data_IF_392895274363
#
_entry.id   IF_392895274363
#
_cell.length_a   1.000
_cell.length_b   1.000
_cell.length_c   1.000
_cell.angle_alpha   90.00
_cell.angle_beta   90.00
_cell.angle_gamma   90.00
#
_symmetry.space_group_name_H-M   'P 1'
#
loop_
_entity.id
_entity.type
_entity.pdbx_description
1 polymer ?
#
# COMPACT_ATOMS: atom_id res chain seq x y z
N UNK A 1 11.10 -17.47 -47.75
CA UNK A 1 11.09 -16.19 -47.54
C UNK A 1 9.77 -16.23 -46.16
N UNK A 2 8.71 -16.76 -46.64
CA UNK A 2 7.45 -17.23 -45.65
C UNK A 2 7.81 -17.30 -43.76
N UNK A 3 9.26 -18.35 -43.93
CA UNK A 3 9.73 -18.94 -42.66
C UNK A 3 10.27 -17.56 -41.44
N UNK A 4 11.38 -17.02 -42.64
CA UNK A 4 12.23 -15.98 -42.08
C UNK A 4 10.95 -14.76 -41.54
N UNK A 5 10.28 -14.45 -42.11
CA UNK A 5 9.13 -13.48 -41.64
C UNK A 5 8.29 -13.80 -40.85
N UNK A 6 8.05 -15.16 -40.54
CA UNK A 6 7.16 -15.04 -39.18
C UNK A 6 8.06 -15.49 -38.17
N UNK A 7 9.51 -15.67 -38.31
CA UNK A 7 10.26 -16.13 -36.99
C UNK A 7 10.58 -13.95 -36.91
N UNK A 8 11.15 -13.43 -37.79
CA UNK A 8 11.02 -11.78 -37.27
C UNK A 8 9.52 -11.42 -37.05
N UNK A 9 8.31 -11.75 -37.02
CA UNK A 9 7.23 -11.03 -36.49
C UNK A 9 7.03 -11.73 -35.09
N UNK A 10 7.44 -13.12 -34.86
CA UNK A 10 7.56 -13.79 -33.75
C UNK A 10 8.43 -13.23 -32.54
N UNK A 11 9.76 -12.72 -33.41
CA UNK A 11 10.66 -12.28 -32.35
C UNK A 11 9.86 -10.66 -32.04
N UNK A 12 9.82 -10.26 -32.49
CA UNK A 12 9.28 -8.47 -32.28
C UNK A 12 8.12 -8.43 -30.83
N UNK A 13 6.89 -9.64 -31.59
CA UNK A 13 5.97 -10.00 -30.65
C UNK A 13 6.55 -10.41 -28.90
N UNK A 14 7.75 -11.28 -29.18
CA UNK A 14 8.36 -11.68 -27.63
C UNK A 14 9.00 -10.97 -26.89
N UNK A 15 9.95 -10.49 -27.39
CA UNK A 15 10.54 -8.97 -27.22
C UNK A 15 9.45 -7.65 -26.67
N UNK A 16 8.82 -7.53 -27.42
CA UNK A 16 7.12 -6.31 -27.09
C UNK A 16 6.43 -7.03 -25.82
N UNK A 17 6.20 -8.01 -25.73
CA UNK A 17 5.80 -8.76 -24.88
C UNK A 17 6.74 -8.94 -23.74
N UNK A 18 7.60 -9.02 -23.76
CA UNK A 18 8.47 -8.96 -22.47
C UNK A 18 9.14 -7.72 -22.08
N UNK A 19 8.87 -6.87 -22.76
CA UNK A 19 8.93 -5.12 -22.59
C UNK A 19 7.73 -4.61 -21.25
N UNK A 20 6.45 -5.39 -21.24
CA UNK A 20 5.86 -5.14 -19.87
C UNK A 20 6.00 -6.55 -19.51
N UNK A 21 5.44 -6.48 -18.13
CA UNK A 21 5.37 -7.57 -17.17
C UNK A 21 3.83 -8.07 -17.18
N UNK A 22 3.45 -8.88 -16.37
CA UNK A 22 2.02 -8.96 -16.21
C UNK A 22 0.87 -7.99 -15.21
N UNK A 23 2.21 -7.29 -14.56
CA UNK A 23 1.36 -6.03 -13.51
C UNK A 23 1.15 -5.17 -14.52
N UNK A 24 1.49 -4.83 -15.94
CA UNK A 24 1.85 -3.85 -17.26
C UNK A 24 3.01 -2.90 -16.94
N UNK A 25 3.59 -3.05 -15.97
CA UNK A 25 4.98 -2.47 -15.64
C UNK A 25 5.96 -2.10 -16.79
N UNK A 26 6.66 -1.35 -17.36
CA UNK A 26 7.71 -1.55 -18.04
C UNK A 26 9.11 -1.98 -17.88
N UNK A 27 9.23 -2.80 -18.50
CA UNK A 27 10.86 -3.67 -18.03
C UNK A 27 11.84 -3.63 -18.86
N UNK A 28 11.21 -2.74 -20.12
CA UNK A 28 12.23 -2.36 -21.29
C UNK A 28 12.11 -1.19 -21.78
N UNK A 29 12.65 -0.11 -21.87
CA UNK A 29 11.91 1.16 -22.77
C UNK A 29 12.59 0.87 -24.60
N UNK A 30 13.41 0.19 -24.76
CA UNK A 30 13.62 -0.30 -25.98
C UNK A 30 13.47 -2.11 -26.69
N UNK A 31 13.38 -2.06 -27.84
CA UNK A 31 13.23 -2.79 -28.53
C UNK A 31 14.69 -3.48 -29.12
N UNK A 32 15.39 -4.37 -29.43
CA UNK A 32 16.52 -4.97 -29.51
C UNK A 32 16.46 -5.23 -31.43
N UNK A 33 15.27 -6.07 -31.59
CA UNK A 33 15.18 -6.42 -32.49
C UNK A 33 14.77 -5.82 -33.98
N UNK A 34 14.92 -6.03 -35.12
CA UNK A 34 14.49 -5.20 -36.56
C UNK A 34 14.63 -3.86 -36.62
N UNK A 35 14.81 -3.17 -35.47
CA UNK A 35 15.04 -1.82 -35.49
C UNK A 35 16.25 -0.92 -36.38
N UNK A 36 16.79 -1.44 -36.99
CA UNK A 36 17.84 -1.56 -37.96
C UNK A 36 17.66 -1.80 -39.27
N UNK A 37 16.35 -2.92 -39.38
CA UNK A 37 15.62 -3.45 -40.49
C UNK A 37 15.11 -2.06 -41.24
N UNK A 38 15.31 -2.00 -42.86
CA UNK A 38 14.57 -1.00 -43.49
C UNK A 38 13.45 -1.52 -44.02
N UNK A 39 12.71 -1.92 -44.10
CA UNK A 39 11.22 -2.62 -44.50
C UNK A 39 9.77 -2.40 -43.45
N UNK A 40 9.04 -2.37 -43.87
CA UNK A 40 7.44 -2.64 -42.82
C UNK A 40 7.37 -3.13 -41.25
N UNK A 41 8.40 -4.06 -41.32
CA UNK A 41 8.86 -4.51 -40.12
C UNK A 41 9.53 -4.00 -39.10
N UNK A 42 10.86 -3.59 -39.48
CA UNK A 42 11.37 -2.10 -39.54
C UNK A 42 10.79 -0.70 -38.64
N UNK A 43 9.98 -0.79 -39.71
CA UNK A 43 9.02 0.83 -39.35
C UNK A 43 8.03 0.59 -38.42
N UNK A 44 7.86 -0.81 -38.43
CA UNK A 44 6.58 -1.57 -36.84
C UNK A 44 7.81 -1.48 -35.37
N UNK A 45 8.54 -2.15 -35.73
CA UNK A 45 9.84 -2.43 -34.74
C UNK A 45 9.93 -1.01 -33.83
N UNK A 46 10.03 -0.12 -35.19
CA UNK A 46 10.46 1.10 -34.40
C UNK A 46 9.47 2.09 -33.76
N UNK A 47 8.28 2.28 -34.31
CA UNK A 47 7.14 2.42 -33.90
C UNK A 47 6.88 2.11 -32.50
N UNK A 48 6.38 1.00 -32.88
CA UNK A 48 6.57 0.02 -31.09
C UNK A 48 7.49 0.36 -30.05
N UNK A 49 9.10 0.84 -30.37
CA UNK A 49 10.16 1.29 -29.49
C UNK A 49 9.84 3.02 -29.43
N UNK A 50 9.57 3.06 -30.16
CA UNK A 50 8.76 4.96 -30.19
C UNK A 50 7.61 4.95 -28.89
N UNK A 51 6.74 3.79 -29.27
CA UNK A 51 5.65 4.39 -27.90
C UNK A 51 6.01 3.50 -26.13
N UNK A 52 6.71 2.76 -26.43
CA UNK A 52 7.71 2.20 -25.58
C UNK A 52 8.09 3.51 -24.58
N UNK A 53 9.34 3.64 -25.49
CA UNK A 53 10.03 5.28 -24.76
C UNK A 53 9.19 5.67 -24.38
N UNK A 54 8.08 6.59 -25.14
CA UNK A 54 6.92 7.54 -24.37
C UNK A 54 6.04 7.10 -23.21
N UNK A 55 6.18 5.74 -23.23
CA UNK A 55 5.64 5.11 -22.16
C UNK A 55 6.61 5.14 -20.28
N UNK A 56 7.64 4.41 -21.09
CA UNK A 56 8.61 4.53 -20.23
C UNK A 56 8.79 6.49 -19.48
N UNK A 57 9.07 6.89 -20.28
CA UNK A 57 9.23 8.60 -19.73
C UNK A 57 7.65 9.09 -19.25
N UNK A 58 6.67 8.87 -19.16
CA UNK A 58 5.17 9.21 -18.71
C UNK A 58 5.20 8.28 -17.59
N UNK A 59 6.13 7.01 -17.25
CA UNK A 59 6.03 6.65 -16.27
C UNK A 59 6.96 7.40 -14.96
N UNK A 60 8.15 6.92 -15.82
CA UNK A 60 9.66 7.99 -14.52
C UNK A 60 8.66 8.80 -14.25
N UNK A 61 7.96 10.31 -15.20
CA UNK A 61 7.15 11.44 -14.79
C UNK A 61 6.40 11.40 -13.60
N UNK A 62 5.56 10.38 -13.60
CA UNK A 62 4.71 10.28 -12.70
C UNK A 62 5.16 9.52 -11.74
N UNK A 63 6.29 8.19 -11.46
CA UNK A 63 6.86 8.33 -10.44
C UNK A 63 7.92 9.01 -9.41
N UNK A 64 8.10 10.36 -10.28
CA UNK A 64 9.21 11.09 -9.58
C UNK A 64 8.33 12.47 -9.40
N UNK A 65 7.38 12.87 -10.01
CA UNK A 65 6.26 13.26 -9.39
C UNK A 65 5.71 13.50 -7.81
N UNK A 66 5.72 12.88 -7.66
CA UNK A 66 5.58 12.43 -5.86
C UNK A 66 6.23 13.08 -4.79
N UNK A 67 7.77 12.66 -5.28
CA UNK A 67 8.69 12.93 -4.46
C UNK A 67 9.34 14.61 -4.55
N UNK A 68 9.04 15.21 -5.81
CA UNK A 68 8.88 16.77 -6.04
C UNK A 68 8.07 17.00 -5.34
N UNK A 69 6.75 16.82 -5.62
CA UNK A 69 5.90 17.49 -4.82
C UNK A 69 5.44 17.39 -3.57
N UNK A 70 6.41 16.43 -2.78
CA UNK A 70 6.41 15.80 -1.10
C UNK A 70 7.41 17.00 -0.68
N UNK A 71 8.46 17.52 -1.81
CA UNK A 71 9.65 18.69 -1.26
C UNK A 71 8.63 19.93 -1.43
N UNK A 72 7.74 20.34 -2.61
CA UNK A 72 7.46 21.62 -3.27
C UNK A 72 6.12 22.13 -2.09
N UNK A 73 5.84 20.69 -1.63
CA UNK A 73 4.48 21.32 -0.98
C UNK A 73 4.58 21.01 0.37
N UNK A 74 5.66 20.55 1.35
CA UNK A 74 5.74 19.97 2.67
C UNK A 74 6.66 21.54 2.80
N UNK A 75 7.39 22.19 1.94
CA UNK A 75 7.92 23.77 2.36
C UNK A 75 6.54 24.88 2.87
N UNK A 76 5.77 24.98 2.03
CA UNK A 76 5.07 25.83 2.59
C UNK A 76 3.85 25.09 3.33
N UNK A 77 3.70 24.26 3.79
CA UNK A 77 2.99 23.66 4.56
C UNK A 77 3.87 23.42 6.14
N UNK A 78 4.83 23.45 5.89
CA UNK A 78 5.33 23.45 7.02
C UNK A 78 5.56 25.19 7.89
N UNK A 79 5.64 26.23 6.69
CA UNK A 79 5.87 27.39 6.92
C UNK A 79 4.52 28.00 7.20
N UNK A 80 2.93 27.23 7.11
CA UNK A 80 1.86 27.77 7.30
C UNK A 80 1.73 26.88 8.50
N UNK A 81 1.76 25.63 8.96
CA UNK A 81 1.91 25.01 10.55
C UNK A 81 2.53 25.81 11.44
N UNK A 82 4.13 26.70 11.29
CA UNK A 82 4.72 27.31 12.68
C UNK A 82 4.02 28.80 12.48
N UNK A 83 3.31 29.31 11.39
CA UNK A 83 2.54 30.42 11.32
C UNK A 83 1.43 30.26 12.09
N UNK A 84 0.21 29.06 12.16
CA UNK A 84 -0.38 29.21 12.94
C UNK A 84 -0.53 28.12 14.09
N UNK A 85 0.93 27.73 14.14
CA UNK A 85 1.36 28.03 15.79
C UNK A 85 1.57 29.14 16.71
N UNK A 86 2.66 30.00 15.95
CA UNK A 86 2.84 31.68 16.59
C UNK A 86 1.93 32.48 16.72
N UNK A 87 0.51 32.20 15.85
CA UNK A 87 0.07 33.06 15.74
C UNK A 87 -1.46 32.52 17.31
N UNK A 88 -1.25 31.36 17.60
CA UNK A 88 -1.80 30.90 18.57
C UNK A 88 -1.30 30.77 19.92
N UNK A 89 0.35 31.20 19.86
CA UNK A 89 1.05 31.66 20.63
C UNK A 89 1.24 32.79 21.34
N UNK A 90 1.04 34.15 20.36
CA UNK A 90 0.99 35.81 20.08
C UNK A 90 -0.21 35.99 20.62
N UNK A 91 -1.64 35.33 20.25
CA UNK A 91 -2.94 35.48 20.32
C UNK A 91 -3.33 34.77 21.35
N UNK A 92 -3.05 34.11 22.31
CA UNK A 92 -4.01 33.32 23.47
C UNK A 92 -5.43 33.29 23.05
N UNK A 93 -6.01 34.51 22.92
CA UNK A 93 -7.67 34.72 22.55
C UNK A 93 -7.69 34.16 21.17
N UNK A 94 -7.33 33.23 20.48
CA UNK A 94 -7.40 33.19 19.11
C UNK A 94 -7.23 32.02 18.84
N UNK A 95 -6.95 30.84 19.92
CA UNK A 95 -6.41 29.36 20.45
C UNK A 95 -7.35 28.37 20.20
N UNK A 96 -8.68 29.20 20.86
CA UNK A 96 -9.62 28.24 20.79
C UNK A 96 -10.94 28.65 19.57
N UNK A 97 -10.44 29.46 18.46
CA UNK A 97 -11.23 29.74 17.80
C UNK A 97 -11.17 28.30 16.80
N UNK A 98 -12.53 28.39 16.30
CA UNK A 98 -13.31 27.23 15.67
C UNK A 98 -12.20 27.53 13.78
N UNK A 99 -12.08 28.57 13.56
CA UNK A 99 -11.41 28.56 12.58
C UNK A 99 -10.02 28.79 12.67
N UNK A 100 -9.04 28.67 13.60
CA UNK A 100 -7.84 28.51 14.13
C UNK A 100 -7.87 27.14 14.05
N UNK A 101 -8.39 26.27 14.42
CA UNK A 101 -8.79 24.54 14.83
C UNK A 101 -8.93 24.27 13.43
N UNK A 102 -9.76 24.95 12.30
CA UNK A 102 -10.03 23.95 11.49
C UNK A 102 -8.99 24.32 10.12
N UNK A 103 -8.00 25.33 10.20
CA UNK A 103 -6.73 25.74 9.32
C UNK A 103 -6.12 24.78 10.00
N UNK A 104 -5.36 25.00 10.90
CA UNK A 104 -4.82 23.71 11.43
C UNK A 104 -5.05 22.01 11.44
N UNK A 105 -6.47 21.89 11.54
CA UNK A 105 -7.13 20.38 10.50
C UNK A 105 -6.56 20.46 9.22
N UNK A 106 -7.03 21.60 8.07
CA UNK A 106 -6.64 21.83 6.73
C UNK A 106 -5.28 21.31 6.56
N UNK A 107 -4.14 21.94 7.07
CA UNK A 107 -2.53 21.75 6.84
C UNK A 107 -2.21 20.72 7.09
N UNK A 108 -2.40 19.98 7.63
CA UNK A 108 -2.44 18.49 8.76
C UNK A 108 -2.76 17.55 7.84
N UNK A 109 -4.26 17.89 7.36
CA UNK A 109 -4.48 17.08 6.19
C UNK A 109 -3.76 17.14 4.93
N UNK A 110 -3.69 18.16 4.09
CA UNK A 110 -2.71 18.25 3.21
C UNK A 110 -1.24 17.80 2.99
N UNK A 111 -0.65 17.90 4.57
CA UNK A 111 0.44 16.61 5.09
C UNK A 111 0.45 15.20 4.82
N UNK A 112 -0.53 14.64 5.54
CA UNK A 112 -0.86 13.71 5.21
C UNK A 112 -1.70 13.08 3.60
N UNK A 113 -1.73 14.39 3.04
CA UNK A 113 -2.14 13.66 1.51
C UNK A 113 -1.00 13.16 0.68
N UNK A 114 -0.08 14.44 1.34
CA UNK A 114 1.42 14.72 0.37
C UNK A 114 2.08 13.56 0.78
N UNK A 115 2.57 12.99 1.81
CA UNK A 115 2.93 11.91 2.26
C UNK A 115 2.06 10.70 2.01
N UNK A 116 1.50 10.26 2.24
CA UNK A 116 0.46 8.97 1.71
C UNK A 116 0.80 8.67 -0.14
N UNK A 117 0.54 9.84 -0.79
CA UNK A 117 1.04 10.24 -2.29
C UNK A 117 2.71 9.34 -2.57
N UNK A 118 3.25 10.12 -1.54
CA UNK A 118 4.89 9.99 -1.78
C UNK A 118 5.38 8.55 -1.38
N UNK A 119 4.83 7.72 -0.01
CA UNK A 119 5.07 6.96 0.23
C UNK A 119 4.57 5.67 -0.84
N UNK A 120 3.19 5.83 -1.17
CA UNK A 120 2.99 4.77 -2.32
C UNK A 120 3.41 4.90 -3.82
N UNK A 121 3.86 6.23 -4.35
CA UNK A 121 4.96 5.84 -5.08
C UNK A 121 6.43 5.38 -5.12
N UNK A 122 7.06 5.84 -3.80
CA UNK A 122 8.90 5.10 -4.12
C UNK A 122 8.29 3.56 -2.97
N UNK A 123 7.64 3.00 -2.79
CA UNK A 123 7.23 1.84 -2.14
C UNK A 123 7.42 0.49 -3.02
N UNK A 124 7.34 0.55 -4.63
CA UNK A 124 7.71 -0.32 -4.96
C UNK A 124 9.14 -0.55 -5.45
N UNK A 125 9.74 0.40 -5.50
CA UNK A 125 11.34 0.72 -5.92
C UNK A 125 11.74 0.37 -4.58
N UNK A 126 11.74 0.47 -3.14
CA UNK A 126 11.95 0.39 -2.06
C UNK A 126 11.57 -1.35 -1.29
N UNK A 127 10.92 -1.57 -1.66
CA UNK A 127 10.53 -3.25 -1.86
C UNK A 127 11.44 -3.99 -2.57
N UNK A 128 12.00 -3.63 -4.10
CA UNK A 128 12.78 -4.47 -4.71
C UNK A 128 13.83 -4.67 -3.61
N UNK A 129 14.32 -3.74 -2.79
CA UNK A 129 15.56 -3.91 -2.39
C UNK A 129 15.87 -4.39 -0.77
N UNK A 130 14.69 -5.18 -0.39
CA UNK A 130 14.57 -5.56 1.26
C UNK A 130 14.59 -6.69 1.20
N UNK A 131 15.24 -7.43 2.19
CA UNK A 131 15.62 -8.44 2.40
C UNK A 131 14.41 -9.07 3.04
N UNK A 132 13.74 -10.34 3.32
CA UNK A 132 13.17 -10.55 4.07
C UNK A 132 13.28 -11.54 5.02
N UNK A 133 13.05 -11.72 6.12
CA UNK A 133 13.35 -12.55 7.51
C UNK A 133 12.38 -13.61 8.02
N UNK A 134 12.33 -14.71 8.39
CA UNK A 134 11.46 -15.57 9.20
C UNK A 134 11.50 -14.60 10.76
N UNK A 135 10.13 -14.53 10.91
CA UNK A 135 8.97 -14.25 11.86
C UNK A 135 8.19 -14.59 12.10
N UNK A 136 8.07 -14.86 13.79
CA UNK A 136 6.98 -14.88 14.17
C UNK A 136 6.09 -13.97 14.05
N UNK A 137 4.97 -14.71 13.31
CA UNK A 137 3.72 -13.27 13.20
C UNK A 137 2.68 -12.53 14.61
N UNK A 138 2.89 -14.20 15.44
CA UNK A 138 1.75 -13.72 16.42
C UNK A 138 2.69 -12.93 17.55
N UNK A 139 3.73 -13.36 17.67
CA UNK A 139 4.58 -12.71 18.72
C UNK A 139 4.89 -11.01 18.18
N UNK A 140 5.25 -10.94 16.69
CA UNK A 140 5.22 -9.42 16.13
C UNK A 140 3.94 -8.56 16.37
N UNK A 141 2.69 -9.58 16.11
CA UNK A 141 1.46 -8.68 15.95
C UNK A 141 1.12 -8.26 17.38
N UNK A 142 1.15 -9.11 18.40
CA UNK A 142 0.96 -8.83 20.21
C UNK A 142 1.71 -8.05 20.14
N UNK A 143 2.93 -7.42 20.20
CA UNK A 143 3.86 -6.42 20.81
C UNK A 143 3.23 -5.24 19.98
N UNK A 144 3.08 -5.32 18.54
CA UNK A 144 2.32 -4.51 17.74
C UNK A 144 0.85 -3.69 18.16
N UNK A 145 0.20 -4.76 18.18
CA UNK A 145 -1.20 -4.31 18.94
C UNK A 145 -1.19 -4.17 20.20
N UNK A 146 -0.47 -4.16 21.45
CA UNK A 146 -0.36 -3.61 22.66
C UNK A 146 0.49 -2.32 22.48
N UNK A 147 1.23 -1.88 21.78
CA UNK A 147 1.76 -0.60 21.47
C UNK A 147 0.49 0.28 20.84
N UNK A 148 0.19 -0.03 19.46
CA UNK A 148 -1.10 0.67 19.18
C UNK A 148 -2.07 0.97 19.78
N UNK A 149 -2.61 0.32 20.96
CA UNK A 149 -3.46 0.48 21.77
C UNK A 149 -3.37 1.58 22.48
N UNK A 150 -2.00 1.70 22.93
CA UNK A 150 -1.59 2.98 24.17
C UNK A 150 -1.40 4.55 23.38
N UNK A 151 -1.41 4.31 22.04
CA UNK A 151 -1.81 5.38 20.91
C UNK A 151 -2.84 5.85 20.62
N UNK A 152 -3.84 4.78 20.64
CA UNK A 152 -5.42 5.14 20.30
C UNK A 152 -6.13 5.10 22.07
N UNK A 153 -6.33 5.41 22.58
CA UNK A 153 -6.66 5.20 24.27
C UNK A 153 -7.90 5.65 24.03
N UNK A 154 -8.97 6.30 23.17
CA UNK A 154 -10.34 6.17 22.28
C UNK A 154 -10.93 5.04 21.93
N UNK A 155 -10.28 3.91 21.24
CA UNK A 155 -10.54 3.08 20.86
C UNK A 155 -10.13 2.19 21.07
N UNK A 156 -10.64 0.71 21.60
CA UNK A 156 -10.89 -0.57 22.12
C UNK A 156 -10.18 -1.34 21.43
N UNK A 157 -8.76 -1.89 21.40
CA UNK A 157 -8.33 -2.92 20.58
C UNK A 157 -8.48 -4.48 21.59
N UNK A 158 -8.63 -5.35 20.52
CA UNK A 158 -8.50 -6.72 21.02
C UNK A 158 -7.85 -7.74 19.98
N UNK A 159 -6.68 -8.27 20.40
CA UNK A 159 -6.08 -9.29 19.57
C UNK A 159 -6.49 -10.54 19.76
N UNK A 160 -6.39 -11.36 18.62
CA UNK A 160 -6.57 -12.69 19.30
C UNK A 160 -5.43 -13.45 17.99
N UNK A 161 -4.69 -14.18 18.58
CA UNK A 161 -3.70 -15.04 18.01
C UNK A 161 -3.48 -16.57 17.22
N UNK A 162 -2.91 -16.54 16.87
CA UNK A 162 -2.91 -18.46 16.58
C UNK A 162 -2.43 -19.34 17.75
N UNK A 163 -3.11 -19.99 17.56
CA UNK A 163 -2.98 -21.70 18.31
C UNK A 163 -2.03 -22.18 17.79
N UNK A 164 -1.53 -21.92 16.49
CA UNK A 164 -0.43 -22.68 16.08
C UNK A 164 0.82 -22.24 15.58
N UNK A 165 2.25 -22.71 15.43
CA UNK A 165 3.14 -21.91 15.38
C UNK A 165 2.89 -20.72 14.00
N UNK A 166 3.47 -19.80 13.60
CA UNK A 166 2.86 -18.40 12.64
C UNK A 166 4.15 -17.60 12.07
N UNK A 167 4.62 -18.58 11.31
CA UNK A 167 6.27 -17.83 10.68
C UNK A 167 6.17 -17.66 9.22
N UNK A 168 6.36 -16.33 9.60
CA UNK A 168 6.36 -15.89 7.57
C UNK A 168 7.62 -15.30 7.23
N UNK A 169 7.97 -15.45 6.17
CA UNK A 169 9.08 -14.74 5.58
C UNK A 169 9.07 -13.23 5.01
N UNK A 170 9.19 -12.35 5.82
CA UNK A 170 8.59 -10.54 5.86
C UNK A 170 9.73 -9.82 6.37
N UNK A 171 9.31 -8.63 5.83
CA UNK A 171 10.06 -7.50 5.94
C UNK A 171 9.39 -7.05 7.63
N UNK A 172 9.56 -6.70 8.64
CA UNK A 172 8.99 -6.34 9.55
C UNK A 172 8.32 -4.98 10.12
N UNK A 173 9.20 -4.49 9.70
CA UNK A 173 9.01 -2.64 9.32
C UNK A 173 8.17 -2.41 8.09
N UNK A 174 7.96 -3.33 7.20
CA UNK A 174 7.00 -3.06 5.99
C UNK A 174 5.14 -3.66 6.34
N UNK A 175 5.63 -4.89 7.24
CA UNK A 175 4.13 -5.07 7.85
C UNK A 175 3.66 -4.39 8.95
N UNK A 176 5.05 -3.52 9.86
CA UNK A 176 4.37 -2.16 10.59
C UNK A 176 3.78 -1.33 9.74
N UNK A 177 4.31 -0.93 8.97
CA UNK A 177 3.64 0.06 8.24
C UNK A 177 1.99 -0.77 7.51
N UNK A 178 1.87 -1.58 7.09
CA UNK A 178 0.99 -2.50 6.26
C UNK A 178 -0.07 -2.51 7.78
N UNK A 179 0.07 -2.78 8.97
CA UNK A 179 -0.86 -2.49 9.99
C UNK A 179 -1.35 -0.93 10.19
N UNK A 180 -0.16 -0.11 10.31
CA UNK A 180 -0.58 0.96 10.54
C UNK A 180 -1.57 1.57 10.03
N UNK A 181 -1.92 1.06 8.19
CA UNK A 181 -2.88 1.28 7.37
C UNK A 181 -4.05 0.46 7.85
N UNK A 182 -4.06 -0.60 7.86
CA UNK A 182 -5.05 -1.11 8.50
C UNK A 182 -6.06 -0.44 9.80
N UNK A 183 -5.15 -0.74 10.60
CA UNK A 183 -5.95 0.18 12.12
C UNK A 183 -6.20 1.67 11.61
N UNK A 184 -5.66 2.55 11.17
CA UNK A 184 -5.86 3.84 10.77
C UNK A 184 -7.60 3.89 10.05
N UNK A 185 -7.16 2.88 9.35
CA UNK A 185 -8.74 2.91 8.50
C UNK A 185 -9.54 2.21 9.58
N UNK A 186 -9.42 1.16 9.98
CA UNK A 186 -10.71 0.79 11.16
C UNK A 186 -10.84 1.29 11.98
N UNK A 187 -10.23 2.15 12.72
CA UNK A 187 -10.18 3.25 13.56
C UNK A 187 -11.06 4.47 12.94
N UNK A 188 -10.84 5.15 11.81
CA UNK A 188 -11.41 5.97 11.14
C UNK A 188 -12.46 5.48 10.98
N UNK A 189 -13.08 4.27 10.42
CA UNK A 189 -14.58 4.13 10.26
C UNK A 189 -14.96 3.48 11.15
N UNK A 190 -14.72 2.96 12.39
CA UNK A 190 -15.24 2.23 13.43
C UNK A 190 -16.57 2.97 14.17
N UNK A 191 -17.47 2.32 14.70
CA UNK A 191 -18.71 2.96 15.69
C UNK A 191 -18.55 3.30 16.83
N UNK A 192 -18.51 4.30 17.06
CA UNK A 192 -17.89 4.86 18.66
C UNK A 192 -18.54 3.87 19.79
N UNK A 193 -17.56 3.34 20.93
CA UNK A 193 -17.88 2.39 21.91
C UNK A 193 -17.63 1.00 21.23
N UNK A 194 -17.53 0.88 20.00
CA UNK A 194 -17.26 -0.94 19.98
C UNK A 194 -15.85 -1.14 19.40
N UNK A 195 -14.90 -2.33 19.87
CA UNK A 195 -13.69 -2.82 19.76
C UNK A 195 -13.65 -2.84 18.20
N UNK A 196 -12.06 -2.22 17.62
CA UNK A 196 -11.22 -2.79 16.68
C UNK A 196 -10.71 -4.46 17.19
N UNK A 197 -11.04 -5.41 16.44
CA UNK A 197 -10.15 -6.53 16.48
C UNK A 197 -9.50 -6.80 15.28
N UNK A 198 -8.20 -7.68 15.80
CA UNK A 198 -7.47 -7.73 15.36
C UNK A 198 -7.51 -9.23 15.24
N UNK A 199 -7.17 -10.24 14.40
CA UNK A 199 -6.96 -11.42 14.25
C UNK A 199 -6.12 -12.18 13.87
N UNK A 200 -5.26 -13.10 13.85
CA UNK A 200 -4.29 -13.83 13.12
C UNK A 200 -4.92 -15.57 12.94
N UNK A 201 -5.03 -15.96 11.70
CA UNK A 201 -5.49 -17.35 11.56
C UNK A 201 -4.34 -17.91 11.00
N UNK A 202 -3.95 -19.43 11.07
CA UNK A 202 -3.25 -19.96 10.08
C UNK A 202 -3.57 -21.06 9.88
N UNK A 203 -3.62 -21.15 8.43
CA UNK A 203 -4.56 -22.27 7.97
C UNK A 203 -3.07 -23.13 7.22
N UNK A 204 -2.99 -24.53 6.69
CA UNK A 204 -2.06 -25.45 6.32
C UNK A 204 -0.78 -24.66 4.99
N UNK A 205 -0.81 -23.70 4.32
CA UNK A 205 -0.29 -23.22 3.42
C UNK A 205 -0.35 -21.48 3.93
N UNK A 206 -0.83 -21.11 4.56
CA UNK A 206 -1.21 -19.26 4.15
C UNK A 206 -1.21 -19.01 6.06
N UNK A 207 -0.93 -17.88 6.33
CA UNK A 207 -1.32 -17.50 7.40
C UNK A 207 -2.22 -15.96 7.48
N UNK A 208 -3.39 -15.79 8.03
CA UNK A 208 -4.39 -14.53 7.45
C UNK A 208 -4.19 -13.55 8.99
N UNK A 209 -4.10 -12.41 8.15
CA UNK A 209 -4.58 -11.15 9.34
C UNK A 209 -5.18 -10.68 9.10
N UNK A 210 -6.62 -10.59 10.05
CA UNK A 210 -8.30 -9.71 9.71
C UNK A 210 -7.94 -8.68 10.68
N UNK A 211 -8.23 -7.60 10.04
CA UNK A 211 -8.82 -6.51 10.90
C UNK A 211 -10.10 -6.03 10.59
N UNK A 212 -10.64 -6.05 11.80
CA UNK A 212 -12.44 -6.35 11.57
C UNK A 212 -12.77 -4.53 12.38
N UNK A 213 -13.41 -3.98 12.25
CA UNK A 213 -14.14 -2.70 12.69
C UNK A 213 -15.74 -2.73 12.59
N UNK A 214 -16.62 -2.35 13.50
CA UNK A 214 -17.86 -2.38 13.31
C UNK A 214 -18.37 -1.12 12.57
N UNK A 215 -19.20 -0.78 11.67
CA UNK A 215 -19.33 0.65 11.08
C UNK A 215 -20.09 0.75 9.78
N UNK A 216 -19.91 1.45 8.85
CA UNK A 216 -20.88 1.24 7.87
C UNK A 216 -20.24 0.21 6.97
N UNK A 217 -21.18 -1.04 6.38
CA UNK A 217 -20.75 -1.68 5.18
C UNK A 217 -20.23 -1.22 3.76
N UNK A 218 -19.65 -2.28 3.15
CA UNK A 218 -19.05 -1.98 1.92
C UNK A 218 -20.02 -2.39 0.69
N UNK A 219 -20.40 -1.65 -0.71
CA UNK A 219 -21.26 -2.21 -1.24
C UNK A 219 -19.99 -3.69 -2.17
N UNK A 220 -20.61 -4.44 -2.97
CA UNK A 220 -19.82 -5.13 -3.79
C UNK A 220 -19.29 -4.65 -4.71
N UNK A 221 -19.26 -4.00 -5.65
CA UNK A 221 -18.08 -2.82 -5.96
C UNK A 221 -17.36 -2.40 -5.33
N UNK A 222 -17.47 -1.80 -3.92
CA UNK A 222 -16.34 -1.20 -3.41
C UNK A 222 -15.31 -1.72 -2.70
N UNK A 223 -16.15 -3.41 -2.59
CA UNK A 223 -15.38 -4.51 -2.14
C UNK A 223 -13.71 -4.72 -3.12
N UNK A 224 -14.83 -5.18 -4.29
CA UNK A 224 -13.74 -5.35 -5.18
C UNK A 224 -12.73 -4.53 -5.50
N UNK A 225 -12.73 -3.25 -5.72
CA UNK A 225 -12.15 -2.08 -5.65
C UNK A 225 -11.40 -1.37 -4.43
N UNK A 226 -11.46 -1.91 -2.72
CA UNK A 226 -11.11 -1.58 -1.67
C UNK A 226 -9.69 -0.71 -1.48
N UNK A 227 -8.35 -1.81 -2.86
CA UNK A 227 -7.70 -1.99 -2.35
C UNK A 227 -6.63 -1.64 -4.23
N UNK A 228 -7.61 -0.62 -4.95
CA UNK A 228 -7.19 0.05 -5.78
C UNK A 228 -6.48 1.05 -5.80
N UNK A 229 -5.69 1.46 -6.62
CA UNK A 229 -5.21 3.01 -6.17
C UNK A 229 -6.14 4.12 -6.21
N UNK A 230 -6.18 5.08 -5.76
CA UNK A 230 -7.11 6.27 -5.51
C UNK A 230 -8.74 6.09 -5.46
N UNK A 231 -8.94 4.99 -4.93
CA UNK A 231 -10.14 4.42 -4.92
C UNK A 231 -10.44 4.87 -3.38
N UNK A 232 -10.94 5.91 -3.45
CA UNK A 232 -11.84 6.74 -1.91
C UNK A 232 -13.31 6.80 -2.05
N UNK A 233 -14.13 6.43 -1.28
CA UNK A 233 -15.42 6.74 -0.65
C UNK A 233 -15.40 7.62 0.96
N UNK A 234 -16.21 8.58 0.69
CA UNK A 234 -16.48 9.75 1.44
C UNK A 234 -16.94 8.39 2.73
N UNK A 235 -16.58 8.57 4.06
CA UNK A 235 -16.63 8.56 5.58
C UNK A 235 -17.79 9.45 5.97
N UNK A 236 -18.33 8.69 6.63
CA UNK A 236 -19.68 9.35 7.46
C UNK A 236 -19.20 11.16 8.08
N UNK A 237 -17.64 11.12 8.37
CA UNK A 237 -17.25 12.56 8.71
C UNK A 237 -16.42 13.43 8.18
N UNK A 238 -16.83 13.55 6.47
CA UNK A 238 -16.30 14.04 5.29
C UNK A 238 -14.94 13.95 4.97
N UNK A 239 -14.43 13.19 5.94
CA UNK A 239 -12.47 12.87 5.42
C UNK A 239 -12.53 12.19 4.07
N UNK A 240 -12.17 12.68 3.56
CA UNK A 240 -11.56 12.16 2.04
C UNK A 240 -10.10 11.74 2.17
N UNK A 241 -10.48 10.41 2.10
CA UNK A 241 -9.84 9.19 2.14
C UNK A 241 -9.07 8.87 0.40
N UNK A 242 -7.88 9.55 0.38
CA UNK A 242 -7.29 8.95 -1.27
C UNK A 242 -7.26 7.86 -1.84
N UNK A 243 -7.49 7.08 -1.19
CA UNK A 243 -7.47 5.45 -1.39
C UNK A 243 -6.21 4.89 -1.76
N UNK A 244 -5.10 5.74 -1.04
CA UNK A 244 -3.98 5.07 -1.58
C UNK A 244 -3.47 4.10 -0.19
N UNK A 245 -4.03 4.42 0.66
CA UNK A 245 -3.63 3.84 2.22
C UNK A 245 -4.07 2.18 2.17
N UNK A 246 -5.47 1.37 1.57
CA UNK A 246 -5.34 0.18 1.45
C UNK A 246 -4.23 -0.54 -0.07
N UNK A 247 -4.17 0.31 -0.89
CA UNK A 247 -3.62 0.81 -1.74
C UNK A 247 -2.16 0.15 -1.38
N UNK A 248 -1.13 0.54 -0.56
CA UNK A 248 0.04 0.89 0.06
C UNK A 248 0.01 -1.23 0.89
N UNK A 249 -0.76 -1.69 1.44
CA UNK A 249 -1.34 -2.51 1.87
C UNK A 249 -1.30 -3.09 0.84
N UNK A 250 -2.00 -3.35 -0.05
CA UNK A 250 -1.66 -4.19 -1.32
C UNK A 250 -0.44 -4.65 -1.91
N UNK A 251 0.23 -3.21 -2.07
CA UNK A 251 1.73 -3.71 -2.80
C UNK A 251 2.39 -4.59 -1.55
N UNK A 252 2.52 -4.07 -0.68
CA UNK A 252 3.29 -4.72 0.83
C UNK A 252 2.41 -6.41 0.56
N UNK A 253 1.80 -6.36 0.78
CA UNK A 253 1.18 -8.12 0.38
C UNK A 253 1.97 -9.21 -0.28
N UNK A 254 1.59 -7.95 -1.51
CA UNK A 254 1.84 -8.57 -3.23
C UNK A 254 3.44 -8.84 -3.06
N UNK A 255 4.09 -8.08 -2.38
CA UNK A 255 5.57 -8.45 -2.06
C UNK A 255 5.69 -9.12 -1.53
N UNK A 256 5.47 -9.29 -0.22
CA UNK A 256 5.38 -10.82 0.31
C UNK A 256 4.45 -12.35 -0.37
N UNK A 257 4.45 -12.20 -1.61
CA UNK A 257 4.05 -13.54 -1.98
C UNK A 257 2.49 -13.73 -1.52
N UNK A 258 1.70 -12.87 -0.76
CA UNK A 258 0.84 -12.70 -0.44
C UNK A 258 -0.47 -11.95 -1.12
N UNK A 259 -1.86 -11.80 -0.73
CA UNK A 259 -3.00 -10.96 -1.39
C UNK A 259 -3.39 -10.49 -0.11
N UNK A 260 -4.25 -9.10 -0.09
CA UNK A 260 -5.29 -8.46 0.63
C UNK A 260 -6.73 -8.46 -0.35
N UNK A 261 -7.70 -8.58 0.86
CA UNK A 261 -8.85 -8.31 0.18
C UNK A 261 -9.85 -7.74 1.47
N UNK A 262 -11.04 -6.99 1.08
CA UNK A 262 -12.22 -6.71 1.77
C UNK A 262 -12.98 -7.33 2.16
N UNK A 263 -13.65 -7.82 3.57
CA UNK A 263 -14.93 -8.86 2.98
C UNK A 263 -15.86 -8.13 4.40
N UNK A 264 -17.56 -7.77 4.07
CA UNK A 264 -18.16 -7.50 4.93
C UNK A 264 -18.48 -8.40 6.18
N UNK A 265 -18.80 -8.33 7.25
CA UNK A 265 -18.86 -9.00 8.52
C UNK A 265 -20.40 -9.87 8.31
N UNK A 266 -20.19 -11.01 8.69
CA UNK A 266 -21.76 -11.97 8.59
C UNK A 266 -22.88 -11.19 8.81
N UNK A 267 -22.87 -10.85 10.25
CA UNK A 267 -24.14 -10.18 10.58
C UNK A 267 -24.18 -8.53 10.22
N UNK A 268 -23.39 -8.44 9.18
CA UNK A 268 -23.56 -7.17 8.38
C UNK A 268 -23.18 -5.62 9.11
N UNK A 269 -22.32 -6.25 10.40
CA UNK A 269 -22.20 -5.40 11.40
C UNK A 269 -21.23 -4.15 11.08
N UNK A 270 -20.23 -4.31 9.98
CA UNK A 270 -19.36 -4.09 9.72
C UNK A 270 -18.46 -4.60 8.58
N UNK A 271 -16.91 -4.02 8.51
CA UNK A 271 -15.93 -4.62 7.73
C UNK A 271 -15.08 -4.97 8.34
N UNK A 272 -14.13 -6.16 7.46
CA UNK A 272 -12.54 -6.58 8.08
C UNK A 272 -11.96 -6.32 6.55
N UNK A 273 -10.76 -6.07 6.75
CA UNK A 273 -9.86 -5.89 5.98
C UNK A 273 -8.82 -7.34 6.06
N UNK A 274 -8.42 -7.97 5.48
CA UNK A 274 -7.67 -9.05 5.47
C UNK A 274 -6.90 -9.45 4.51
N UNK A 275 -5.34 -10.07 5.38
CA UNK A 275 -4.25 -9.93 4.09
C UNK A 275 -3.54 -11.25 4.32
N UNK A 276 -3.49 -12.11 3.38
CA UNK A 276 -3.25 -13.36 3.82
C UNK A 276 -1.84 -13.38 2.81
N UNK A 277 -0.76 -13.74 3.98
CA UNK A 277 0.59 -14.23 3.44
C UNK A 277 1.38 -15.47 3.62
N UNK A 278 1.95 -16.19 2.87
CA UNK A 278 2.67 -17.71 2.76
C UNK A 278 3.36 -18.01 4.09
N UNK A 279 2.45 -18.64 4.62
CA UNK A 279 3.49 -20.05 6.13
C UNK A 279 4.99 -20.10 5.19
N UNK A 280 6.00 -19.53 6.01
CA UNK A 280 7.12 -20.18 6.01
C UNK A 280 7.62 -21.57 5.55
N UNK A 281 8.45 -22.14 5.07
CA UNK A 281 8.73 -23.19 4.90
C UNK A 281 9.26 -23.74 6.35
N UNK A 282 9.30 -25.13 6.85
CA UNK A 282 9.52 -25.50 8.11
C UNK A 282 10.92 -25.35 8.25
N UNK A 283 12.11 -25.58 7.24
CA UNK A 283 13.36 -25.31 7.58
C UNK A 283 13.53 -23.49 8.15
N UNK A 284 13.03 -22.78 7.66
CA UNK A 284 13.17 -21.41 7.79
C UNK A 284 12.10 -21.38 9.10
N UNK A 285 11.29 -22.29 9.58
CA UNK A 285 10.60 -22.48 10.92
C UNK A 285 11.70 -22.89 12.36
N UNK A 286 12.12 -23.90 11.82
CA UNK A 286 13.17 -24.57 12.57
C UNK A 286 14.35 -24.01 12.86
N UNK A 287 15.01 -22.44 12.00
CA UNK A 287 15.92 -21.72 12.01
C UNK A 287 15.85 -20.95 13.36
N UNK A 288 14.57 -20.61 13.31
CA UNK A 288 13.78 -19.50 14.19
C UNK A 288 14.00 -19.93 15.76
N UNK A 289 13.44 -21.13 16.06
CA UNK A 289 13.22 -21.91 17.14
C UNK A 289 14.64 -22.18 17.75
N UNK A 290 15.51 -22.37 17.11
CA UNK A 290 17.41 -22.35 17.51
C UNK A 290 17.98 -21.35 17.69
N UNK A 291 17.23 -20.35 17.79
CA UNK A 291 17.95 -18.86 18.04
C UNK A 291 16.69 -18.30 18.88
N UNK A 292 15.76 -19.15 19.37
CA UNK A 292 15.17 -18.90 20.64
C UNK A 292 15.73 -19.00 22.43
N UNK A 293 16.29 -17.85 23.33
CA UNK A 293 17.22 -17.86 23.73
C UNK A 293 16.08 -18.61 25.15
#
# INVERSE_FOLDING_TARGET
FAGRLAWRIRSLRQEASAAIDHYGRLRRAELKSEVNAGDEIGDLSRSVSNMLEKLHQHNTFLESMPRTLRHEINNPLNTLSTSLQNLAEEFPEVDDSKYLASAKRGVHRIGSIVQNLADAANLEESLEAEELEAVDLDSFLRSYVSNCALAHKDTRMIYQGSDAPAVAMIADFRIEQLMDKLIDNAVDFHRKGTAVRIQLDCFPDTLQISVANRGPVMSDQVLKSAFDSMVSHRGPQNRLHFGLGLYVVRVIAEHHGGVAKAVNLPDGSGVAMVVQLPLAEAESAARLEAIRP
#
